data_IF_444693248294
#
_entry.id   IF_444693248294
#
_cell.length_a   1.000
_cell.length_b   1.000
_cell.length_c   1.000
_cell.angle_alpha   90.00
_cell.angle_beta   90.00
_cell.angle_gamma   90.00
#
_symmetry.space_group_name_H-M   'P 1'
#
loop_
_entity.id
_entity.type
_entity.pdbx_description
1 polymer ?
#
# COMPACT_ATOMS: atom_id res chain seq x y z
N UNK A 1 2.90 34.76 9.39
CA UNK A 1 3.48 35.29 7.54
C UNK A 1 2.12 35.10 7.12
N UNK A 2 1.73 33.99 6.87
CA UNK A 2 0.10 33.64 6.38
C UNK A 2 -1.44 34.74 6.64
N UNK A 3 -1.39 35.65 7.73
CA UNK A 3 -2.38 36.23 7.76
C UNK A 3 -1.89 37.96 7.05
N UNK A 4 -0.42 38.07 6.35
CA UNK A 4 -0.52 39.31 5.98
C UNK A 4 -0.83 39.04 4.09
N UNK A 5 -0.79 37.91 3.39
CA UNK A 5 -1.51 37.85 2.22
C UNK A 5 -3.03 38.11 1.59
N UNK A 6 -3.13 38.51 0.77
CA UNK A 6 -4.49 38.81 -0.14
C UNK A 6 -4.97 37.25 0.26
N UNK A 7 -6.85 37.91 0.36
CA UNK A 7 -7.64 36.65 0.81
C UNK A 7 -7.27 35.67 0.25
N UNK A 8 -7.24 35.80 -1.64
CA UNK A 8 -7.39 34.71 -2.97
C UNK A 8 -6.40 33.53 -2.32
N UNK A 9 -5.20 34.22 -2.27
CA UNK A 9 -4.03 33.21 -2.01
C UNK A 9 -4.22 32.66 -0.23
N UNK A 10 -4.49 33.30 0.77
CA UNK A 10 -5.15 32.48 1.70
C UNK A 10 -6.07 31.65 1.61
N UNK A 11 -7.00 31.88 0.89
CA UNK A 11 -8.52 30.65 0.37
C UNK A 11 -7.54 29.58 -0.34
N UNK A 12 -6.78 29.85 -1.30
CA UNK A 12 -5.90 28.74 -2.05
C UNK A 12 -4.96 27.82 -1.31
N UNK A 13 -4.05 28.38 0.07
CA UNK A 13 -3.53 28.14 1.10
C UNK A 13 -4.05 27.24 2.03
N UNK A 14 -5.73 27.94 1.99
CA UNK A 14 -6.49 26.59 2.89
C UNK A 14 -6.57 25.71 2.32
N UNK A 15 -7.19 25.32 1.42
CA UNK A 15 -7.46 24.86 0.14
C UNK A 15 -6.53 23.30 -0.26
N UNK A 16 -5.23 24.04 -0.40
CA UNK A 16 -4.22 23.21 -0.46
C UNK A 16 -4.29 21.66 0.44
N UNK A 17 -4.27 20.37 0.01
CA UNK A 17 -3.54 19.62 0.96
C UNK A 17 -2.51 19.83 1.89
N UNK A 18 -2.23 19.78 2.98
CA UNK A 18 -1.61 19.58 4.01
C UNK A 18 -1.29 18.51 4.63
N UNK A 19 0.09 18.39 5.27
CA UNK A 19 0.27 17.52 5.75
C UNK A 19 0.29 17.79 7.46
N UNK A 20 -0.20 17.19 8.00
CA UNK A 20 -0.62 17.98 9.72
C UNK A 20 0.28 16.64 10.54
N UNK A 21 1.18 16.67 11.08
CA UNK A 21 2.43 15.61 11.86
C UNK A 21 1.36 15.45 13.22
N UNK A 22 0.60 15.13 13.33
CA UNK A 22 0.68 14.54 14.80
C UNK A 22 1.13 13.13 15.37
N UNK A 23 1.04 12.78 16.73
CA UNK A 23 2.01 12.06 17.55
C UNK A 23 1.92 10.77 16.92
N UNK A 24 0.46 9.86 16.76
CA UNK A 24 0.33 8.89 15.97
C UNK A 24 0.58 8.59 14.30
N UNK A 25 0.78 9.76 13.58
CA UNK A 25 1.25 9.61 12.42
C UNK A 25 2.47 9.40 11.94
N UNK A 26 3.08 10.34 12.99
CA UNK A 26 4.83 10.57 12.94
C UNK A 26 5.33 8.74 13.39
N UNK A 27 4.73 8.39 14.21
CA UNK A 27 4.95 6.72 15.05
C UNK A 27 4.69 6.13 13.77
N UNK A 28 3.16 5.89 12.93
CA UNK A 28 3.42 4.98 11.81
C UNK A 28 4.31 5.74 10.82
N UNK A 29 4.84 6.64 10.44
CA UNK A 29 5.77 7.11 9.55
C UNK A 29 7.11 6.22 9.99
N UNK A 30 7.42 6.38 11.40
CA UNK A 30 8.58 5.50 11.34
C UNK A 30 8.54 3.81 11.27
N UNK A 31 7.39 3.50 11.62
CA UNK A 31 7.03 2.22 11.27
C UNK A 31 7.47 1.82 10.15
N UNK A 32 6.78 2.42 9.36
CA UNK A 32 6.81 2.26 7.76
C UNK A 32 8.42 2.61 7.46
N UNK A 33 9.44 3.09 7.86
CA UNK A 33 10.75 3.49 7.27
C UNK A 33 11.45 2.42 8.24
N UNK A 34 10.92 1.78 9.25
CA UNK A 34 12.01 0.77 9.68
C UNK A 34 11.73 -0.67 9.16
N UNK A 35 9.98 -0.60 8.21
CA UNK A 35 9.77 -1.84 7.44
C UNK A 35 10.63 -1.40 6.17
N UNK A 36 10.62 -0.55 5.56
CA UNK A 36 11.19 0.13 4.33
C UNK A 36 12.84 -0.36 4.19
N UNK A 37 13.40 -0.25 5.40
CA UNK A 37 14.69 -0.75 5.67
C UNK A 37 15.34 -1.76 6.17
N UNK A 38 13.77 -2.84 6.19
CA UNK A 38 13.97 -4.41 6.62
C UNK A 38 14.91 -5.00 6.03
N UNK A 39 16.01 -6.00 6.28
CA UNK A 39 16.47 -6.43 5.49
C UNK A 39 15.90 -7.92 5.12
N UNK A 40 16.00 -8.02 3.53
CA UNK A 40 15.06 -9.10 2.98
C UNK A 40 15.37 -10.38 3.86
N UNK A 41 14.18 -11.37 4.17
CA UNK A 41 14.49 -12.18 4.85
C UNK A 41 13.06 -13.89 4.03
N UNK A 42 13.11 -14.54 4.24
CA UNK A 42 12.51 -15.57 4.04
C UNK A 42 10.89 -15.37 4.31
N UNK A 43 10.59 -14.77 5.56
CA UNK A 43 9.13 -14.25 6.04
C UNK A 43 9.49 -12.66 6.69
N UNK A 44 9.04 -11.74 6.16
CA UNK A 44 8.75 -10.15 5.91
C UNK A 44 7.95 -10.22 6.95
N UNK A 45 8.13 -9.31 7.92
CA UNK A 45 6.96 -8.51 8.86
C UNK A 45 6.52 -7.50 7.55
N UNK A 46 5.07 -8.14 8.31
CA UNK A 46 3.81 -6.64 7.43
C UNK A 46 3.11 -6.09 8.43
N UNK A 47 2.72 -5.09 8.08
CA UNK A 47 1.66 -4.05 9.17
C UNK A 47 0.40 -3.94 9.06
N UNK A 48 -0.57 -3.62 9.35
CA UNK A 48 -1.85 -3.52 9.23
C UNK A 48 -1.65 -2.04 10.34
N UNK A 49 -2.05 -1.43 9.20
CA UNK A 49 -2.66 0.52 9.71
C UNK A 49 -4.22 0.02 9.81
N UNK A 50 -4.70 0.49 10.72
CA UNK A 50 -6.12 0.40 11.34
C UNK A 50 -6.81 1.65 11.86
N UNK A 51 -7.60 1.95 11.29
CA UNK A 51 -8.43 3.44 11.50
C UNK A 51 -9.67 4.02 10.92
N UNK A 52 -10.44 4.27 11.93
CA UNK A 52 -11.82 4.86 10.93
C UNK A 52 -11.87 5.15 9.92
N UNK A 53 -12.96 5.59 9.02
CA UNK A 53 -12.95 6.32 8.08
C UNK A 53 -12.43 7.93 8.11
N UNK A 54 -11.72 8.21 6.92
CA UNK A 54 -11.54 10.16 7.45
C UNK A 54 -10.24 10.44 8.28
N UNK A 55 -9.84 8.92 8.94
CA UNK A 55 -8.24 9.00 9.94
C UNK A 55 -7.24 9.61 9.71
N UNK A 56 -6.97 9.97 8.00
CA UNK A 56 -6.13 10.29 7.49
C UNK A 56 -4.84 9.26 7.27
N UNK A 57 -5.22 7.95 7.39
CA UNK A 57 -4.36 7.04 6.58
C UNK A 57 -4.11 6.92 5.26
N UNK A 58 -4.75 7.28 4.26
CA UNK A 58 -3.96 7.19 2.70
C UNK A 58 -3.39 8.74 2.71
N UNK A 59 -3.60 9.82 3.53
CA UNK A 59 -2.66 11.05 3.65
C UNK A 59 -1.57 10.37 4.21
N UNK A 60 -0.78 9.69 5.12
CA UNK A 60 0.13 9.02 5.75
C UNK A 60 0.88 8.18 4.78
N UNK A 61 0.01 7.87 4.04
CA UNK A 61 0.57 6.90 3.28
C UNK A 61 1.20 7.48 1.76
N UNK A 62 0.78 8.17 1.03
CA UNK A 62 0.61 9.31 0.04
C UNK A 62 2.47 10.30 0.72
N UNK A 63 2.18 10.69 1.81
CA UNK A 63 3.38 11.25 2.06
C UNK A 63 4.44 10.71 2.01
N UNK A 64 4.39 9.37 2.86
CA UNK A 64 5.38 8.14 3.00
C UNK A 64 5.86 7.82 1.23
N UNK A 65 5.02 8.08 0.90
CA UNK A 65 5.33 7.15 -1.18
C UNK A 65 6.08 8.67 -1.70
N UNK A 66 5.76 9.84 -1.00
CA UNK A 66 6.16 11.15 -1.96
C UNK A 66 7.44 11.08 -1.20
N UNK A 67 7.89 10.74 -0.16
CA UNK A 67 9.02 10.90 0.65
C UNK A 67 10.23 10.30 -0.32
N UNK A 68 10.25 8.64 -0.50
CA UNK A 68 10.74 7.90 -1.24
C UNK A 68 10.91 8.34 -2.48
N UNK A 69 9.76 8.64 -3.34
CA UNK A 69 10.07 8.65 -5.01
C UNK A 69 11.09 9.87 -4.78
N UNK A 70 10.75 10.72 -3.74
CA UNK A 70 11.95 11.70 -4.00
C UNK A 70 13.69 11.81 -4.62
N UNK A 71 13.52 10.63 -3.36
CA UNK A 71 15.02 10.04 -3.03
C UNK A 71 15.45 9.53 -4.08
N UNK A 72 14.32 8.26 -5.17
CA UNK A 72 14.52 7.71 -5.96
C UNK A 72 15.26 8.19 -7.41
N UNK A 73 14.56 9.44 -7.43
CA UNK A 73 14.41 9.93 -8.50
C UNK A 73 15.91 10.97 -8.36
N UNK A 74 16.73 11.53 -7.00
CA UNK A 74 17.83 12.05 -7.19
C UNK A 74 19.10 11.10 -6.89
N UNK A 75 18.60 9.86 -6.57
CA UNK A 75 19.60 8.86 -6.63
C UNK A 75 19.85 8.30 -8.07
N UNK A 76 19.06 7.65 -8.89
CA UNK A 76 18.54 6.95 -10.01
C UNK A 76 17.93 7.82 -11.35
N UNK A 77 18.21 8.94 -11.87
CA UNK A 77 18.03 9.74 -12.43
C UNK A 77 17.58 9.26 -13.96
N UNK A 78 18.01 7.55 -14.58
CA UNK A 78 18.33 6.94 -15.67
C UNK A 78 17.36 5.76 -15.52
N UNK A 79 16.60 5.39 -14.42
CA UNK A 79 16.04 4.77 -14.36
C UNK A 79 14.94 4.82 -12.99
N UNK A 80 13.37 4.44 -13.87
CA UNK A 80 12.15 4.61 -13.32
C UNK A 80 12.03 3.24 -12.09
N UNK A 81 12.40 4.32 -10.47
CA UNK A 81 12.46 3.32 -9.21
C UNK A 81 10.95 3.60 -8.86
N UNK A 82 10.51 2.47 -8.55
CA UNK A 82 9.57 2.61 -7.48
C UNK A 82 9.08 1.41 -6.09
N UNK A 83 10.29 2.63 -5.43
CA UNK A 83 10.36 1.59 -4.04
C UNK A 83 9.25 1.56 -3.47
N UNK A 84 8.06 2.44 -3.05
CA UNK A 84 6.67 2.41 -2.51
C UNK A 84 5.75 2.19 -3.73
N UNK A 85 4.93 0.77 -3.46
CA UNK A 85 4.20 0.60 -4.19
C UNK A 85 2.71 0.49 -3.71
N UNK A 86 1.75 1.65 -4.02
CA UNK A 86 0.34 1.57 -3.51
C UNK A 86 -0.42 0.92 -4.34
N UNK A 87 -1.62 0.45 -3.63
CA UNK A 87 -2.69 0.03 -5.05
C UNK A 87 -4.15 0.03 -4.20
N UNK A 88 -4.79 -0.04 -4.05
CA UNK A 88 -6.58 -0.01 -3.58
C UNK A 88 -6.78 -1.61 -3.69
N UNK A 89 -7.72 -1.79 -2.91
CA UNK A 89 -8.18 -3.26 -3.22
C UNK A 89 -9.43 -2.83 -3.37
N UNK A 90 -9.88 -3.79 -4.64
CA UNK A 90 -11.09 -3.49 -5.65
C UNK A 90 -12.28 -3.56 -4.84
N UNK A 91 -13.29 -2.75 -5.04
CA UNK A 91 -14.32 -2.79 -3.88
C UNK A 91 -15.13 -4.63 -3.97
N UNK A 92 -14.99 -5.29 -5.13
CA UNK A 92 -15.51 -6.88 -5.30
C UNK A 92 -13.82 -7.43 -4.96
N UNK A 93 -13.62 -7.70 -3.91
CA UNK A 93 -12.67 -8.89 -4.08
C UNK A 93 -12.11 -9.54 -5.09
N UNK A 94 -11.51 -9.51 -5.84
CA UNK A 94 -10.99 -10.68 -7.19
C UNK A 94 -9.38 -9.96 -7.45
N UNK A 95 -9.17 -11.42 -7.69
CA UNK A 95 -7.59 -11.75 -7.92
C UNK A 95 -6.78 -10.76 -9.22
N UNK A 96 -8.00 -11.30 -10.39
CA UNK A 96 -7.64 -10.57 -11.48
C UNK A 96 -7.42 -9.19 -11.73
N UNK A 97 -8.32 -8.58 -11.30
CA UNK A 97 -8.95 -6.94 -10.90
C UNK A 97 -7.76 -6.66 -10.11
N UNK A 98 -7.19 -7.06 -8.69
CA UNK A 98 -6.48 -6.65 -8.08
C UNK A 98 -4.64 -6.39 -8.66
N UNK A 99 -4.49 -7.74 -9.38
CA UNK A 99 -3.43 -7.78 -10.56
C UNK A 99 -3.39 -6.64 -11.64
N UNK A 100 -4.56 -6.51 -12.04
CA UNK A 100 -4.69 -5.61 -13.05
C UNK A 100 -4.50 -3.97 -12.35
N UNK A 101 -4.88 -3.48 -11.04
CA UNK A 101 -4.82 -2.25 -11.15
C UNK A 101 -3.71 -2.18 -10.24
N UNK A 102 -2.99 -3.37 -9.97
CA UNK A 102 -1.34 -3.60 -9.70
C UNK A 102 -0.61 -2.81 -10.32
N UNK A 103 -0.98 -3.71 -12.04
CA UNK A 103 -0.28 -3.14 -13.34
C UNK A 103 0.11 -1.67 -13.77
N UNK A 104 -1.71 -1.32 -13.44
CA UNK A 104 -1.70 0.01 -13.98
C UNK A 104 -0.91 0.74 -13.07
N UNK A 105 -0.82 0.70 -11.98
CA UNK A 105 -0.38 1.10 -10.80
C UNK A 105 1.17 1.39 -11.11
N UNK A 106 2.01 0.12 -12.11
CA UNK A 106 3.42 0.56 -12.42
C UNK A 106 3.27 1.20 -13.95
N UNK A 107 2.65 1.90 -14.64
CA UNK A 107 2.43 1.67 -15.98
C UNK A 107 1.72 1.06 -16.86
N UNK A 108 1.98 -0.41 -16.68
CA UNK A 108 1.75 -1.17 -17.41
C UNK A 108 0.69 -1.63 -18.35
N UNK A 109 1.37 -1.69 -19.60
CA UNK A 109 -0.24 -2.00 -20.53
C UNK A 109 -1.07 -3.80 -20.12
N UNK A 110 -2.53 -3.62 -19.92
CA UNK A 110 -3.07 -4.41 -19.60
C UNK A 110 -3.51 -5.20 -20.85
N UNK A 111 -3.80 -6.64 -21.74
CA UNK A 111 -4.25 -7.33 -22.21
C UNK A 111 -6.12 -7.55 -21.15
N UNK A 112 -6.88 -7.15 -22.16
CA UNK A 112 -8.34 -7.03 -21.65
C UNK A 112 -8.85 -8.54 -21.30
N UNK A 113 -7.85 -9.67 -22.11
CA UNK A 113 -8.44 -11.10 -21.60
C UNK A 113 -7.28 -12.14 -21.31
N UNK A 114 -6.51 -11.45 -20.97
CA UNK A 114 -5.09 -11.92 -20.20
C UNK A 114 -5.43 -12.98 -18.83
N UNK A 115 -5.21 -14.10 -18.58
CA UNK A 115 -5.30 -15.19 -17.98
C UNK A 115 -4.14 -14.44 -16.35
N UNK A 116 -4.95 -14.91 -15.53
CA UNK A 116 -4.41 -15.04 -14.08
C UNK A 116 -3.08 -14.86 -14.03
N UNK A 117 -2.12 -16.67 -14.45
CA UNK A 117 -1.07 -16.72 -14.17
C UNK A 117 -0.08 -15.58 -15.17
N UNK A 118 -0.92 -15.10 -16.18
CA UNK A 118 0.07 -14.05 -16.95
C UNK A 118 0.29 -12.95 -16.24
N UNK A 119 -1.01 -12.07 -15.40
CA UNK A 119 -0.92 -11.10 -14.94
C UNK A 119 0.00 -11.45 -13.76
N UNK A 120 0.03 -12.72 -13.11
CA UNK A 120 0.96 -12.76 -11.92
C UNK A 120 2.27 -12.88 -12.36
N UNK A 121 2.44 -13.72 -13.35
CA UNK A 121 3.90 -13.54 -14.07
C UNK A 121 4.37 -12.07 -14.39
N UNK A 122 3.87 -11.14 -15.28
CA UNK A 122 4.51 -9.91 -15.66
C UNK A 122 4.35 -8.85 -14.14
N UNK A 123 3.27 -9.25 -13.41
CA UNK A 123 3.75 -8.17 -11.93
C UNK A 123 4.41 -8.62 -11.07
N UNK A 124 5.02 -10.04 -11.23
CA UNK A 124 5.87 -10.07 -9.97
C UNK A 124 7.62 -9.24 -10.75
N UNK A 125 7.87 -9.89 -12.27
CA UNK A 125 8.38 -9.33 -13.15
C UNK A 125 9.24 -7.71 -12.83
N UNK A 126 7.60 -7.14 -12.87
CA UNK A 126 7.89 -5.41 -12.95
C UNK A 126 7.99 -4.98 -11.54
N UNK A 127 7.08 -5.32 -10.57
CA UNK A 127 7.73 -4.75 -8.96
C UNK A 127 8.86 -5.72 -8.84
N UNK A 128 9.74 -6.32 -9.10
CA UNK A 128 11.21 -6.95 -9.18
C UNK A 128 11.86 -5.52 -9.79
N UNK A 129 11.27 -5.56 -11.20
CA UNK A 129 12.31 -4.27 -12.40
C UNK A 129 12.54 -3.12 -11.61
N UNK A 130 11.62 -2.36 -11.34
CA UNK A 130 11.34 -0.92 -10.31
C UNK A 130 11.88 -0.84 -8.91
N UNK A 131 12.23 -2.31 -8.49
CA UNK A 131 12.85 -2.30 -6.83
C UNK A 131 11.94 -2.19 -6.01
N UNK A 132 10.99 -2.53 -6.14
CA UNK A 132 10.02 -2.29 -5.06
C UNK A 132 10.78 -2.94 -4.22
N UNK A 133 10.56 -1.93 -2.72
CA UNK A 133 10.59 -2.03 -1.53
C UNK A 133 9.61 -2.63 -0.78
N UNK A 134 8.88 -2.22 -0.56
CA UNK A 134 7.23 -2.23 0.24
C UNK A 134 6.00 -1.65 -0.83
N UNK A 135 5.03 -3.21 -0.18
CA UNK A 135 3.83 -2.72 -1.17
C UNK A 135 2.45 -2.93 0.08
N UNK A 136 2.30 -1.03 -0.54
CA UNK A 136 0.64 -0.93 0.05
C UNK A 136 -0.31 -1.06 0.16
N UNK A 137 -1.53 -1.88 0.65
CA UNK A 137 -2.72 -2.64 0.15
C UNK A 137 -3.64 -1.51 0.66
N UNK A 138 -4.56 -0.48 -0.15
CA UNK A 138 -5.30 0.35 0.70
C UNK A 138 -6.06 -0.01 0.59
N UNK A 139 -7.68 0.10 1.75
CA UNK A 139 -9.02 -0.37 1.21
C UNK A 139 -8.84 -1.88 1.83
N UNK A 140 -8.17 -2.32 2.80
CA UNK A 140 -7.82 -3.86 2.94
C UNK A 140 -9.51 -4.36 3.46
N UNK A 141 -10.10 -3.84 4.17
CA UNK A 141 -11.45 -4.43 4.71
C UNK A 141 -12.50 -4.68 3.33
N UNK A 142 -12.47 -3.76 1.88
CA UNK A 142 -12.97 -4.41 0.96
C UNK A 142 -13.17 -5.98 0.90
N UNK A 143 -11.82 -6.70 1.23
CA UNK A 143 -11.73 -7.88 1.09
C UNK A 143 -12.88 -8.95 1.71
N UNK A 144 -13.86 -7.85 2.82
CA UNK A 144 -14.21 -8.83 3.75
C UNK A 144 -15.61 -8.68 2.81
N UNK A 145 -16.10 -8.16 1.82
CA UNK A 145 -17.38 -7.75 0.94
C UNK A 145 -18.01 -8.92 -0.30
N UNK A 146 -16.34 -10.02 -0.40
CA UNK A 146 -17.00 -10.90 -0.86
C UNK A 146 -17.00 -11.79 -0.45
N UNK A 147 -18.09 -13.38 -0.69
CA UNK A 147 -17.86 -14.64 -0.23
C UNK A 147 -16.86 -15.13 0.33
N UNK A 148 -17.01 -16.19 0.98
CA UNK A 148 -15.92 -16.52 2.01
C UNK A 148 -14.70 -17.40 1.14
N UNK A 149 -15.10 -18.08 -0.16
CA UNK A 149 -13.66 -18.35 -0.96
C UNK A 149 -13.30 -17.41 -1.74
N UNK A 150 -14.17 -16.41 -2.09
CA UNK A 150 -13.44 -15.56 -2.93
C UNK A 150 -12.21 -14.70 -2.09
N UNK A 151 -12.75 -14.43 -0.59
CA UNK A 151 -11.92 -14.04 0.34
C UNK A 151 -10.46 -14.81 0.37
N UNK A 152 -10.92 -15.91 1.23
CA UNK A 152 -9.96 -17.08 1.26
C UNK A 152 -9.08 -17.09 0.34
N UNK A 153 -9.21 -16.84 -0.95
CA UNK A 153 -8.72 -16.66 -2.39
C UNK A 153 -7.65 -15.79 -2.40
N UNK A 154 -8.37 -14.61 -1.75
CA UNK A 154 -7.46 -12.86 -1.83
C UNK A 154 -6.34 -13.46 -0.95
N UNK A 155 -6.69 -13.66 0.30
CA UNK A 155 -5.68 -14.03 1.16
C UNK A 155 -4.48 -15.12 1.08
N UNK A 156 -4.47 -15.57 0.09
CA UNK A 156 -3.84 -16.76 -0.09
C UNK A 156 -2.79 -15.95 -1.16
N UNK A 157 -3.43 -14.84 -2.25
CA UNK A 157 -2.63 -14.02 -2.85
C UNK A 157 -1.54 -13.22 -2.33
N UNK A 158 -2.11 -12.53 -0.63
CA UNK A 158 -1.28 -11.47 0.11
C UNK A 158 -0.11 -12.60 0.54
N UNK A 159 -0.51 -13.84 0.77
CA UNK A 159 0.68 -14.44 1.59
C UNK A 159 1.34 -15.27 0.20
N UNK A 160 1.08 -15.06 -0.85
CA UNK A 160 2.08 -15.88 -2.50
C UNK A 160 3.04 -14.18 -2.40
N UNK A 161 2.03 -13.13 -2.55
CA UNK A 161 3.20 -12.09 -2.81
C UNK A 161 3.96 -11.75 -1.80
N UNK A 162 4.00 -12.06 -0.61
CA UNK A 162 4.72 -11.72 0.39
C UNK A 162 5.83 -12.33 0.26
N UNK A 163 6.04 -13.93 0.22
CA UNK A 163 6.68 -14.80 0.43
C UNK A 163 7.77 -14.82 -1.31
N UNK A 164 7.20 -14.49 -2.59
CA UNK A 164 7.76 -14.07 -3.70
C UNK A 164 8.35 -13.15 -4.28
N UNK A 165 7.60 -12.02 -3.64
CA UNK A 165 8.80 -10.66 -3.24
C UNK A 165 9.50 -10.24 -2.19
N UNK A 166 9.59 -11.27 -1.14
CA UNK A 166 10.44 -10.43 0.30
C UNK A 166 10.10 -9.50 0.70
N UNK A 167 9.38 -8.68 0.23
CA UNK A 167 9.16 -7.16 0.66
C UNK A 167 7.91 -6.85 1.53
N UNK A 168 7.79 -6.08 3.00
CA UNK A 168 6.54 -5.96 3.61
C UNK A 168 5.86 -5.53 2.93
N UNK A 169 4.40 -6.41 2.88
CA UNK A 169 3.29 -5.86 2.99
C UNK A 169 2.51 -5.21 3.91
N UNK A 170 1.86 -3.78 3.50
CA UNK A 170 1.11 -3.01 4.01
C UNK A 170 -0.16 -3.14 3.80
N UNK A 171 -0.84 -3.59 4.87
CA UNK A 171 -2.31 -3.27 4.69
C UNK A 171 -2.95 -1.84 5.11
N UNK A 172 -3.82 -1.37 4.84
CA UNK A 172 -4.28 -0.10 5.49
C UNK A 172 -6.05 -0.55 5.63
N UNK A 173 -6.54 -0.04 6.18
CA UNK A 173 -8.16 -0.08 6.02
C UNK A 173 -8.56 0.09 7.68
N UNK A 174 -9.57 -0.20 7.58
CA UNK A 174 -10.74 -0.07 9.00
C UNK A 174 -10.53 -1.22 9.85
N UNK A 175 -11.26 -1.23 10.95
CA UNK A 175 -11.39 -2.30 11.85
C UNK A 175 -11.87 -3.46 11.43
N UNK A 176 -12.51 -3.49 10.12
CA UNK A 176 -13.27 -5.00 9.78
C UNK A 176 -12.11 -5.38 8.43
N UNK A 177 -10.87 -4.93 8.15
CA UNK A 177 -9.49 -5.41 7.77
C UNK A 177 -8.42 -6.33 8.50
N UNK A 178 -8.75 -5.97 9.87
CA UNK A 178 -8.08 -6.58 10.99
C UNK A 178 -8.93 -8.01 11.01
N UNK A 179 -10.00 -7.61 11.08
CA UNK A 179 -11.12 -9.06 11.72
C UNK A 179 -10.91 -10.00 10.54
N UNK A 180 -10.59 -9.52 9.33
CA UNK A 180 -10.65 -10.21 7.74
C UNK A 180 -9.09 -11.04 8.02
N UNK A 181 -8.15 -10.26 8.51
CA UNK A 181 -6.58 -10.82 8.84
C UNK A 181 -6.44 -12.05 9.61
N UNK A 182 -7.39 -11.84 10.63
CA UNK A 182 -7.41 -12.55 11.86
C UNK A 182 -8.41 -13.95 11.77
N UNK A 183 -8.84 -13.62 10.55
CA UNK A 183 -9.94 -15.00 10.06
C UNK A 183 -8.88 -15.93 9.46
N UNK A 184 -7.56 -15.69 9.16
CA UNK A 184 -6.38 -16.34 8.64
C UNK A 184 -5.31 -16.69 9.43
N UNK A 185 -5.29 -18.12 10.43
CA UNK A 185 -4.00 -17.98 11.63
C UNK A 185 -2.30 -17.61 10.69
N UNK A 186 -2.45 -18.13 9.96
CA UNK A 186 -1.21 -17.56 8.94
C UNK A 186 -0.48 -16.70 8.49
N UNK A 187 -1.95 -15.21 8.10
CA UNK A 187 -1.93 -14.14 8.46
C UNK A 187 -1.87 -13.20 9.54
N UNK A 188 -2.69 -13.56 10.86
CA UNK A 188 -2.51 -13.22 11.86
C UNK A 188 -1.71 -13.13 12.49
N UNK A 189 -0.54 -14.18 12.56
CA UNK A 189 0.91 -14.56 12.87
C UNK A 189 1.71 -13.73 12.12
N UNK A 190 1.49 -13.10 10.94
CA UNK A 190 2.38 -11.90 10.02
C UNK A 190 2.17 -10.72 10.02
N UNK A 191 0.76 -9.99 10.39
CA UNK A 191 0.45 -8.83 10.42
C UNK A 191 0.91 -8.07 11.84
N UNK A 192 1.35 -7.39 12.01
CA UNK A 192 1.15 -6.33 13.22
C UNK A 192 -0.01 -5.57 12.93
N UNK A 193 -0.53 -4.99 14.24
CA UNK A 193 -1.64 -4.18 14.04
C UNK A 193 -1.16 -3.39 14.59
N UNK A 194 -1.26 -1.64 13.89
CA UNK A 194 -1.35 -0.51 14.80
C UNK A 194 -2.57 0.41 14.08
N UNK A 195 -2.69 0.89 15.68
CA UNK A 195 -3.98 1.49 15.42
C UNK A 195 -3.63 3.18 15.42
N UNK A 196 -4.13 3.56 14.24
CA UNK A 196 -3.87 5.01 14.27
C UNK A 196 -5.05 6.12 14.88
#
# INVERSE_FOLDING_TARGET
AASLQPDEERIEYLRADRWIGYTRARSTLQRLEELFNWPSKQRMPNLLIIGSTNNGKSMIIQKFKRDHLWVAVREHADHELIPVVVVQTPSEPSVSRFYAMLLATLGAPMHPRARIAELEQVTLRLLKSVQAKILVIDELHNVLAGATDVRKEFLNLLRFLGNELRIPIVGVGTKEAYLAVRSDDQLENRFEPLLL
#
